data_IF_805060245847
#
_entry.id   IF_805060245847
#
_cell.length_a   1.000
_cell.length_b   1.000
_cell.length_c   1.000
_cell.angle_alpha   90.00
_cell.angle_beta   90.00
_cell.angle_gamma   90.00
#
_symmetry.space_group_name_H-M   'P 1'
#
loop_
_entity.id
_entity.type
_entity.pdbx_description
1 polymer ?
#
# COMPACT_ATOMS: atom_id res chain seq x y z
N UNK A 1 23.36 35.63 14.53
CA UNK A 1 22.88 36.65 15.58
C UNK A 1 22.53 36.62 16.74
N UNK A 2 21.87 35.42 17.08
CA UNK A 2 21.58 34.56 18.46
C UNK A 2 22.75 35.06 19.40
N UNK A 3 24.00 34.29 18.93
CA UNK A 3 25.00 34.01 19.94
C UNK A 3 25.55 35.90 20.39
N UNK A 4 25.50 36.47 18.81
CA UNK A 4 25.82 38.26 19.86
C UNK A 4 24.77 38.89 20.26
N UNK A 5 23.55 38.33 20.16
CA UNK A 5 22.73 38.89 21.47
C UNK A 5 22.73 38.11 22.53
N UNK A 6 22.85 36.85 22.82
CA UNK A 6 23.35 36.34 23.95
C UNK A 6 24.59 36.59 24.78
N UNK A 7 25.96 37.06 24.03
CA UNK A 7 26.84 37.74 24.35
C UNK A 7 26.58 39.14 24.58
N UNK A 8 26.18 40.11 24.48
CA UNK A 8 25.87 41.37 24.49
C UNK A 8 24.52 41.97 25.33
N UNK A 9 23.68 41.01 25.73
CA UNK A 9 22.61 40.82 26.40
C UNK A 9 22.27 42.08 27.72
N UNK A 10 23.46 41.93 28.81
CA UNK A 10 23.58 43.19 29.48
C UNK A 10 24.61 44.24 29.11
N UNK A 11 25.34 44.45 28.38
CA UNK A 11 26.21 45.16 27.77
C UNK A 11 25.35 46.40 27.66
N UNK A 12 25.36 47.79 27.80
CA UNK A 12 24.57 49.00 28.19
C UNK A 12 25.00 49.53 26.75
N UNK A 13 26.16 49.47 26.38
CA UNK A 13 26.81 50.34 24.80
C UNK A 13 26.76 49.83 23.54
N UNK A 14 25.89 47.96 24.00
CA UNK A 14 25.60 47.79 22.75
C UNK A 14 23.97 47.72 22.27
N UNK A 15 23.10 47.87 23.75
CA UNK A 15 21.58 47.69 24.36
C UNK A 15 20.72 48.23 22.82
N UNK A 16 21.20 49.03 21.87
CA UNK A 16 20.69 49.60 20.89
C UNK A 16 20.83 48.48 19.77
N UNK A 17 22.29 48.14 19.51
CA UNK A 17 22.04 46.97 18.50
C UNK A 17 22.11 45.58 18.76
N UNK A 18 21.65 45.47 19.80
CA UNK A 18 21.41 44.39 20.43
C UNK A 18 19.55 44.23 20.56
N UNK A 19 19.21 45.44 21.05
CA UNK A 19 17.52 45.72 20.12
C UNK A 19 16.85 45.01 18.75
N UNK A 20 18.15 46.08 18.02
CA UNK A 20 17.50 46.14 16.82
C UNK A 20 17.65 44.31 15.97
N UNK A 21 19.13 43.89 16.69
CA UNK A 21 18.86 42.40 15.94
C UNK A 21 17.80 42.03 16.36
N UNK A 22 17.26 41.83 18.18
CA UNK A 22 16.25 40.85 18.20
C UNK A 22 15.03 41.31 17.56
N UNK A 23 14.51 42.42 17.54
CA UNK A 23 13.94 42.78 16.55
C UNK A 23 13.60 42.20 14.87
N UNK A 24 15.10 42.06 13.94
CA UNK A 24 15.61 41.26 13.07
C UNK A 24 15.25 40.07 13.17
N UNK A 25 15.66 39.47 13.95
CA UNK A 25 15.64 37.67 14.31
C UNK A 25 13.53 37.61 14.48
N UNK A 26 12.82 38.38 15.56
CA UNK A 26 11.58 38.41 15.78
C UNK A 26 10.85 38.73 14.13
N UNK A 27 11.46 39.30 13.42
CA UNK A 27 11.15 39.47 11.83
C UNK A 27 11.45 38.12 10.83
N UNK A 28 12.50 37.62 11.53
CA UNK A 28 13.24 36.33 10.85
C UNK A 28 12.59 35.19 11.05
N UNK A 29 11.47 35.32 12.66
CA UNK A 29 10.97 33.90 12.85
C UNK A 29 10.14 33.86 11.85
N UNK A 30 10.78 33.00 10.64
CA UNK A 30 9.65 32.01 9.19
C UNK A 30 8.81 31.17 10.14
N UNK A 31 7.46 31.34 10.31
CA UNK A 31 6.02 30.74 10.74
C UNK A 31 6.52 29.62 10.55
N UNK A 32 6.98 28.68 11.67
CA UNK A 32 7.20 27.34 11.52
C UNK A 32 5.92 26.48 11.00
N UNK A 33 6.44 26.14 9.47
CA UNK A 33 5.82 25.10 8.87
C UNK A 33 5.09 24.26 9.82
N UNK A 34 4.17 24.41 9.95
CA UNK A 34 3.50 23.32 10.19
C UNK A 34 3.76 21.59 10.03
N UNK A 35 4.26 20.94 10.44
CA UNK A 35 4.35 19.49 10.30
C UNK A 35 3.25 19.04 9.11
N UNK A 36 3.42 18.80 7.54
CA UNK A 36 2.25 17.83 7.28
C UNK A 36 1.34 16.79 7.68
N UNK A 37 0.07 18.03 8.28
CA UNK A 37 -0.86 16.99 8.30
C UNK A 37 -1.48 15.45 7.54
N UNK A 38 -0.71 15.48 6.44
CA UNK A 38 -1.02 14.06 5.47
C UNK A 38 -0.22 12.66 6.13
N UNK A 39 -0.93 11.90 6.65
CA UNK A 39 -0.92 10.43 6.75
C UNK A 39 -0.40 9.36 5.95
N UNK A 40 0.62 8.98 5.87
CA UNK A 40 0.52 7.88 4.00
C UNK A 40 -0.22 6.57 5.58
N UNK A 41 -0.45 5.24 4.77
CA UNK A 41 -0.64 4.30 5.66
C UNK A 41 0.45 3.40 5.40
N UNK A 42 0.44 2.46 6.36
CA UNK A 42 2.06 1.67 6.64
C UNK A 42 2.02 0.30 6.00
N UNK A 43 2.13 0.56 4.39
CA UNK A 43 2.25 -0.38 3.88
C UNK A 43 3.63 -1.24 3.85
N UNK A 44 3.48 -2.48 4.38
CA UNK A 44 4.84 -3.14 4.45
C UNK A 44 4.97 -4.48 3.58
N UNK A 45 5.35 -5.57 3.28
CA UNK A 45 4.92 -6.41 3.22
C UNK A 45 6.44 -7.67 3.50
N UNK A 46 5.66 -8.68 4.54
CA UNK A 46 6.92 -9.33 5.21
C UNK A 46 7.13 -10.61 4.48
N UNK A 47 7.59 -11.36 3.40
CA UNK A 47 7.47 -12.55 3.11
C UNK A 47 7.57 -13.78 4.11
N UNK A 48 6.99 -14.53 4.57
CA UNK A 48 6.99 -15.95 6.02
C UNK A 48 7.98 -16.62 5.82
N UNK A 49 9.19 -16.30 4.47
CA UNK A 49 10.67 -16.85 4.36
C UNK A 49 10.76 -16.07 2.83
N UNK A 50 12.25 -16.01 2.92
CA UNK A 50 12.81 -15.74 1.80
C UNK A 50 12.64 -16.36 0.71
N UNK A 51 12.20 -15.48 -0.76
CA UNK A 51 11.47 -16.36 -1.85
C UNK A 51 12.94 -16.82 -2.46
N UNK A 52 12.80 -17.77 -3.40
CA UNK A 52 13.92 -18.28 -3.81
C UNK A 52 14.51 -17.41 -5.11
N UNK A 53 15.50 -17.53 -6.30
CA UNK A 53 15.53 -16.91 -7.51
C UNK A 53 14.77 -16.56 -8.69
N UNK A 54 13.72 -17.77 -8.86
CA UNK A 54 12.79 -17.91 -9.44
C UNK A 54 11.29 -17.43 -8.97
N UNK A 55 10.43 -16.45 -9.19
CA UNK A 55 9.22 -16.47 -8.69
C UNK A 55 8.41 -16.97 -9.35
N UNK A 56 8.20 -16.62 -11.08
CA UNK A 56 7.14 -16.85 -11.46
C UNK A 56 7.33 -17.23 -13.51
N UNK A 57 6.93 -18.60 -13.83
CA UNK A 57 7.51 -18.74 -15.32
C UNK A 57 6.15 -18.94 -15.64
N UNK A 58 6.24 -17.74 -17.14
CA UNK A 58 4.86 -17.85 -18.07
C UNK A 58 5.20 -18.60 -19.70
N UNK A 59 4.58 -19.82 -19.72
CA UNK A 59 4.99 -19.95 -21.56
C UNK A 59 3.26 -20.50 -21.82
N UNK A 60 4.05 -20.07 -23.34
CA UNK A 60 2.64 -19.83 -24.38
C UNK A 60 1.34 -19.65 -23.73
N UNK A 61 1.20 -18.81 -22.65
CA UNK A 61 -0.14 -18.55 -22.38
C UNK A 61 -0.87 -17.73 -23.16
N UNK A 62 -2.32 -17.80 -23.29
CA UNK A 62 -3.29 -17.79 -23.89
C UNK A 62 -4.53 -17.24 -23.10
N UNK A 63 -5.38 -16.72 -24.09
CA UNK A 63 -7.02 -16.73 -23.37
C UNK A 63 -7.79 -15.94 -24.81
N UNK A 64 -8.48 -16.17 -24.77
CA UNK A 64 -10.12 -15.79 -25.73
C UNK A 64 -10.80 -15.69 -24.98
N UNK A 65 -11.98 -14.48 -24.83
CA UNK A 65 -13.60 -14.70 -24.13
C UNK A 65 -14.12 -15.80 -25.32
N UNK A 66 -15.18 -16.43 -24.31
CA UNK A 66 -16.31 -16.54 -24.52
C UNK A 66 -17.06 -16.62 -26.51
N UNK A 67 -16.89 -15.22 -26.79
CA UNK A 67 -17.16 -14.80 -28.29
C UNK A 67 -15.94 -14.98 -29.08
N UNK A 68 -15.02 -15.51 -28.50
CA UNK A 68 -13.69 -16.14 -29.26
C UNK A 68 -12.71 -14.95 -29.88
N UNK A 69 -12.87 -13.41 -28.79
CA UNK A 69 -12.37 -12.29 -29.05
C UNK A 69 -10.68 -12.68 -28.32
N UNK A 70 -9.87 -12.64 -28.98
CA UNK A 70 -8.64 -12.90 -28.48
C UNK A 70 -8.41 -11.48 -27.20
N UNK A 71 -8.20 -12.04 -25.94
CA UNK A 71 -7.52 -11.23 -25.19
C UNK A 71 -5.69 -10.88 -25.42
N UNK A 72 -5.64 -12.28 -25.46
CA UNK A 72 -3.96 -12.62 -25.32
C UNK A 72 -3.21 -13.59 -26.13
N UNK A 73 -2.63 -13.43 -27.12
CA UNK A 73 -1.65 -14.98 -27.69
C UNK A 73 -0.23 -15.14 -27.39
N UNK A 74 0.32 -16.31 -26.89
CA UNK A 74 1.58 -17.17 -26.27
C UNK A 74 2.35 -16.16 -26.03
N UNK A 75 1.79 -15.66 -24.62
CA UNK A 75 2.94 -14.43 -23.21
C UNK A 75 4.06 -15.81 -23.24
N UNK A 76 4.74 -14.97 -23.26
CA UNK A 76 6.00 -15.44 -22.39
C UNK A 76 7.17 -15.50 -22.09
N UNK A 77 7.55 -15.03 -20.68
CA UNK A 77 8.56 -14.33 -19.37
C UNK A 77 8.81 -15.36 -18.06
N UNK A 78 9.89 -14.67 -17.50
CA UNK A 78 10.27 -15.16 -15.93
C UNK A 78 10.40 -13.75 -15.35
N UNK A 79 9.69 -14.15 -13.89
CA UNK A 79 10.13 -13.32 -13.25
C UNK A 79 11.37 -13.76 -12.31
N UNK A 80 11.64 -13.23 -11.49
CA UNK A 80 13.08 -13.13 -10.64
C UNK A 80 12.81 -12.44 -9.80
N UNK A 81 13.79 -12.52 -8.79
CA UNK A 81 13.40 -11.94 -7.57
C UNK A 81 13.88 -10.94 -7.69
N UNK A 82 12.70 -9.77 -6.62
CA UNK A 82 13.30 -8.51 -6.90
C UNK A 82 12.98 -7.41 -8.07
N UNK A 83 12.68 -8.38 -9.33
CA UNK A 83 11.46 -8.07 -10.21
C UNK A 83 10.45 -7.00 -10.17
N UNK A 84 10.23 -5.47 -10.55
CA UNK A 84 9.13 -4.81 -10.67
C UNK A 84 8.44 -4.95 -12.09
N UNK A 85 7.56 -5.49 -12.20
CA UNK A 85 6.76 -5.19 -13.55
C UNK A 85 5.96 -4.86 -13.64
N UNK A 86 5.59 -3.81 -14.94
CA UNK A 86 4.30 -3.31 -15.22
C UNK A 86 3.97 -3.69 -16.66
N UNK A 87 2.51 -4.57 -16.71
CA UNK A 87 1.84 -4.94 -17.66
C UNK A 87 1.17 -3.75 -18.03
N UNK A 88 0.99 -3.63 -19.39
CA UNK A 88 0.36 -2.48 -20.54
C UNK A 88 -0.51 -3.11 -21.04
N UNK A 89 -1.56 -2.72 -21.48
CA UNK A 89 -2.85 -3.49 -22.90
C UNK A 89 -3.71 -2.48 -22.78
N UNK A 90 -3.89 -2.17 -23.83
CA UNK A 90 -5.25 -1.40 -24.79
C UNK A 90 -6.63 -1.71 -23.93
N UNK A 91 -6.31 -2.99 -23.64
CA UNK A 91 -7.72 -4.19 -23.41
C UNK A 91 -7.86 -4.35 -22.38
N UNK A 92 -8.56 -3.61 -20.90
CA UNK A 92 -8.34 -4.12 -19.61
C UNK A 92 -9.24 -5.29 -19.46
N UNK A 93 -9.28 -6.19 -20.18
CA UNK A 93 -10.42 -7.44 -19.57
C UNK A 93 -9.17 -8.38 -19.73
N UNK A 94 -8.30 -7.78 -20.88
CA UNK A 94 -7.05 -9.09 -21.20
C UNK A 94 -6.12 -8.95 -19.64
N UNK A 95 -6.00 -7.69 -19.10
CA UNK A 95 -5.04 -7.76 -17.88
C UNK A 95 -5.87 -8.59 -16.69
N UNK A 96 -7.15 -7.85 -16.50
CA UNK A 96 -7.85 -9.05 -15.31
C UNK A 96 -8.05 -10.63 -16.02
N UNK A 97 -8.12 -10.81 -16.74
CA UNK A 97 -8.05 -12.55 -17.21
C UNK A 97 -6.93 -13.05 -17.38
N UNK A 98 -5.46 -12.14 -17.55
CA UNK A 98 -4.24 -12.57 -17.12
C UNK A 98 -3.50 -13.01 -15.47
N UNK A 99 -4.51 -12.12 -14.83
CA UNK A 99 -3.88 -11.92 -13.38
C UNK A 99 -5.17 -12.70 -12.27
N UNK A 100 -6.10 -13.41 -13.06
CA UNK A 100 -7.06 -14.07 -12.48
C UNK A 100 -7.07 -15.62 -12.82
N UNK A 101 -5.55 -15.81 -14.26
CA UNK A 101 -5.16 -16.79 -14.31
C UNK A 101 -3.98 -16.99 -13.48
N UNK A 102 -3.01 -16.44 -13.47
CA UNK A 102 -2.24 -16.71 -12.53
C UNK A 102 -1.98 -16.84 -10.89
N UNK A 103 -3.66 -16.30 -11.05
CA UNK A 103 -3.75 -17.16 -9.24
C UNK A 103 -4.94 -17.82 -9.11
N UNK A 104 -5.00 -18.17 -10.01
CA UNK A 104 -5.81 -19.79 -9.87
C UNK A 104 -6.85 -19.66 -10.52
N UNK A 105 -7.62 -18.35 -10.23
CA UNK A 105 -9.46 -18.32 -10.47
C UNK A 105 -9.91 -18.27 -11.82
N UNK A 106 -8.80 -18.37 -12.87
CA UNK A 106 -9.28 -18.67 -14.09
C UNK A 106 -8.40 -19.69 -15.24
N UNK A 107 -8.99 -20.27 -16.43
CA UNK A 107 -8.19 -21.56 -16.47
C UNK A 107 -7.83 -20.91 -18.25
N UNK A 108 -6.07 -21.02 -18.04
CA UNK A 108 -5.88 -20.90 -19.86
C UNK A 108 -6.27 -21.62 -20.81
N UNK A 109 -6.60 -21.18 -21.95
CA UNK A 109 -7.13 -22.04 -23.14
C UNK A 109 -5.83 -22.06 -23.55
N UNK A 110 -4.22 -22.24 -23.51
CA UNK A 110 -3.18 -22.79 -23.86
C UNK A 110 -2.21 -22.42 -22.95
N UNK A 111 -0.78 -23.22 -23.01
CA UNK A 111 0.17 -22.27 -22.23
C UNK A 111 -0.31 -23.25 -20.39
N UNK A 112 1.10 -22.35 -19.94
CA UNK A 112 1.07 -22.79 -18.41
C UNK A 112 1.61 -21.72 -18.05
N UNK A 113 1.50 -21.92 -16.42
CA UNK A 113 2.48 -20.90 -15.59
C UNK A 113 2.75 -21.67 -14.26
N UNK A 114 3.82 -21.27 -13.79
CA UNK A 114 4.44 -22.01 -12.73
C UNK A 114 5.03 -21.03 -11.72
N UNK A 115 4.34 -20.67 -10.56
CA UNK A 115 4.97 -19.99 -9.54
C UNK A 115 6.40 -20.50 -8.76
N UNK A 116 7.28 -20.14 -8.49
CA UNK A 116 8.26 -21.30 -7.29
C UNK A 116 7.90 -21.65 -6.49
N UNK A 117 8.48 -22.54 -6.15
CA UNK A 117 8.27 -23.47 -4.55
C UNK A 117 7.95 -23.10 -3.40
N UNK A 118 9.12 -21.95 -3.35
CA UNK A 118 8.89 -21.07 -1.81
C UNK A 118 7.83 -19.56 -1.82
N UNK A 119 7.07 -19.98 -3.30
CA UNK A 119 6.31 -18.27 -3.37
C UNK A 119 4.70 -17.88 -2.45
N UNK A 120 5.00 -17.48 -1.92
CA UNK A 120 3.07 -17.22 -1.83
C UNK A 120 2.45 -15.66 -2.23
N UNK A 121 1.89 -15.86 -2.90
CA UNK A 121 1.02 -15.12 -3.48
C UNK A 121 0.11 -13.84 -3.02
N UNK A 122 -0.18 -12.80 -3.11
CA UNK A 122 -1.33 -11.81 -2.43
C UNK A 122 -1.58 -11.01 -3.88
N UNK A 123 -2.93 -11.28 -4.07
CA UNK A 123 -3.23 -10.50 -4.86
C UNK A 123 -4.70 -9.99 -4.43
N UNK A 124 -4.41 -8.64 -5.21
CA UNK A 124 -5.43 -7.65 -5.38
C UNK A 124 -6.56 -7.53 -6.66
N UNK A 125 -7.94 -7.77 -6.27
CA UNK A 125 -8.64 -7.63 -7.61
C UNK A 125 -9.11 -6.71 -7.79
N UNK A 126 -9.46 -6.54 -8.93
CA UNK A 126 -9.91 -4.77 -9.95
C UNK A 126 -11.22 -4.41 -9.04
N UNK A 127 -12.01 -5.60 -9.11
CA UNK A 127 -13.68 -5.83 -8.13
C UNK A 127 -13.36 -6.57 -6.90
N UNK A 128 -13.16 -5.58 -6.27
CA UNK A 128 -13.46 -6.60 -4.39
C UNK A 128 -14.75 -6.08 -3.88
N UNK A 129 -16.05 -6.17 -4.55
CA UNK A 129 -17.21 -5.91 -3.87
C UNK A 129 -17.76 -7.24 -3.22
N UNK A 130 -16.71 -8.25 -3.29
CA UNK A 130 -17.56 -9.02 -2.61
C UNK A 130 -17.02 -9.28 -1.46
N UNK A 131 -15.79 -8.78 -1.21
CA UNK A 131 -15.27 -9.26 -0.08
C UNK A 131 -15.80 -8.48 1.15
N UNK A 132 -16.52 -7.36 0.79
CA UNK A 132 -17.45 -5.99 1.66
C UNK A 132 -18.99 -6.53 2.24
N UNK A 133 -19.09 -7.38 1.11
CA UNK A 133 -20.62 -7.86 1.28
C UNK A 133 -21.26 -8.72 3.00
N UNK A 134 -20.56 -8.41 3.41
CA UNK A 134 -20.72 -8.72 5.33
C UNK A 134 -21.26 -7.89 5.88
N UNK A 135 -21.73 -7.97 7.55
CA UNK A 135 -22.07 -7.15 8.15
C UNK A 135 -21.06 -7.07 9.53
N UNK A 136 -19.90 -7.92 9.39
CA UNK A 136 -18.57 -7.26 9.86
C UNK A 136 -18.15 -6.49 10.21
N UNK A 137 -18.06 -6.27 11.35
CA UNK A 137 -16.66 -4.69 11.75
C UNK A 137 -15.33 -5.30 11.05
N UNK A 138 -14.20 -4.15 10.79
CA UNK A 138 -13.03 -4.36 10.11
C UNK A 138 -12.24 -5.58 11.32
N UNK A 139 -12.69 -5.29 12.25
CA UNK A 139 -11.56 -6.25 13.35
C UNK A 139 -11.37 -7.51 13.04
N UNK A 140 -13.02 -7.70 12.95
CA UNK A 140 -13.52 -9.24 12.71
C UNK A 140 -13.34 -9.83 11.24
N UNK A 141 -13.32 -8.69 10.27
CA UNK A 141 -13.64 -9.10 9.39
C UNK A 141 -11.80 -9.26 8.54
N UNK A 142 -10.92 -8.97 9.20
CA UNK A 142 -9.83 -8.85 8.85
C UNK A 142 -8.93 -9.95 9.35
N UNK A 143 -9.68 -10.13 11.05
CA UNK A 143 -8.62 -11.35 11.49
C UNK A 143 -9.92 -12.82 10.73
N UNK A 144 -10.38 -13.05 9.68
CA UNK A 144 -10.39 -14.17 8.35
C UNK A 144 -9.11 -14.17 7.82
N UNK A 145 -8.58 -13.34 7.62
CA UNK A 145 -7.03 -13.17 6.76
C UNK A 145 -5.86 -13.62 7.36
N UNK A 146 -5.81 -13.93 8.61
CA UNK A 146 -4.58 -13.75 9.35
C UNK A 146 -4.61 -14.00 10.81
N UNK A 147 -3.40 -14.91 10.97
CA UNK A 147 -3.83 -15.44 12.55
C UNK A 147 -2.53 -14.02 13.74
N UNK A 148 -3.93 -13.76 14.63
CA UNK A 148 -3.53 -12.64 15.73
C UNK A 148 -4.74 -12.58 16.63
N UNK A 149 -4.27 -11.77 17.70
CA UNK A 149 -5.53 -11.23 18.27
C UNK A 149 -6.40 -10.26 18.15
N UNK A 150 -6.92 -9.38 18.73
CA UNK A 150 -7.77 -8.42 18.61
C UNK A 150 -6.27 -7.53 18.44
N UNK A 151 -5.95 -6.84 19.30
CA UNK A 151 -4.80 -6.19 19.69
C UNK A 151 -4.12 -5.90 18.32
N UNK A 152 -3.84 -7.30 17.75
CA UNK A 152 -2.52 -7.20 16.38
C UNK A 152 -3.60 -6.56 15.11
N UNK A 153 -4.57 -6.59 15.31
CA UNK A 153 -5.62 -6.32 14.28
C UNK A 153 -5.69 -4.90 14.31
N UNK A 154 -6.26 -4.48 15.63
CA UNK A 154 -6.12 -3.74 15.72
C UNK A 154 -5.05 -2.53 15.24
N UNK A 155 -3.80 -3.01 15.43
CA UNK A 155 -2.36 -2.22 15.46
C UNK A 155 -2.49 -1.93 13.60
N UNK A 156 -2.54 -3.34 13.21
CA UNK A 156 -2.65 -3.54 12.03
C UNK A 156 -3.58 -2.65 11.11
N UNK A 157 -4.58 -1.98 11.03
CA UNK A 157 -6.09 -1.13 10.86
C UNK A 157 -5.18 -0.09 11.17
N UNK A 158 -4.22 0.35 12.36
CA UNK A 158 -4.17 1.83 12.50
C UNK A 158 -2.76 2.00 11.43
N UNK A 159 -1.99 1.29 11.42
CA UNK A 159 -1.04 1.37 9.86
C UNK A 159 -1.88 1.74 8.43
N UNK A 160 -2.98 0.99 8.65
CA UNK A 160 -3.72 1.52 7.33
C UNK A 160 -4.63 2.98 7.46
N UNK A 161 -4.15 3.59 8.73
CA UNK A 161 -4.95 4.87 9.02
C UNK A 161 -6.58 5.06 9.29
N UNK A 162 -7.12 3.49 9.73
CA UNK A 162 -8.47 3.49 10.36
C UNK A 162 -7.72 3.65 12.64
N UNK A 163 -8.24 4.61 13.09
CA UNK A 163 -8.16 4.70 14.21
C UNK A 163 -9.47 4.85 15.57
N UNK A 164 -9.15 4.92 16.84
CA UNK A 164 -10.32 4.89 17.43
C UNK A 164 -11.30 3.87 16.75
N UNK A 165 -12.93 4.35 17.16
CA UNK A 165 -13.86 3.89 17.06
C UNK A 165 -14.09 3.30 15.49
N UNK A 166 -13.24 4.03 14.09
CA UNK A 166 -13.21 3.37 12.93
C UNK A 166 -13.44 2.11 12.43
N UNK A 167 -12.37 1.15 13.79
CA UNK A 167 -11.93 -0.08 13.25
C UNK A 167 -13.28 -0.75 14.06
N UNK A 168 -14.10 -0.66 14.39
CA UNK A 168 -15.29 -1.13 14.77
C UNK A 168 -17.04 -0.78 13.51
N UNK A 169 -16.66 0.40 12.54
CA UNK A 169 -17.50 0.34 11.32
C UNK A 169 -17.63 -1.10 10.90
N UNK A 170 -18.90 -1.20 10.37
CA UNK A 170 -19.08 -2.15 9.54
C UNK A 170 -18.51 -2.15 7.76
N UNK A 171 -17.84 -3.41 7.74
CA UNK A 171 -16.86 -3.39 6.23
C UNK A 171 -17.92 -2.87 5.20
N UNK A 172 -19.30 -2.58 5.36
CA UNK A 172 -19.85 -2.94 3.85
C UNK A 172 -20.48 -1.06 3.97
N UNK A 173 -20.76 -0.88 4.86
CA UNK A 173 -20.16 1.17 4.76
C UNK A 173 -19.14 2.22 4.57
N UNK A 174 -17.92 1.19 4.04
CA UNK A 174 -17.01 1.84 3.71
C UNK A 174 -16.64 2.48 2.48
N UNK A 175 -16.31 3.49 2.39
CA UNK A 175 -16.03 4.24 1.26
C UNK A 175 -14.92 3.41 0.42
N UNK A 176 -15.02 3.74 -1.07
CA UNK A 176 -14.09 3.04 -1.81
C UNK A 176 -12.58 3.00 -1.05
N UNK A 177 -12.38 4.58 -0.97
CA UNK A 177 -10.69 4.26 -0.39
C UNK A 177 -10.43 3.53 0.70
N UNK A 178 -11.72 3.57 1.84
CA UNK A 178 -11.24 2.42 2.92
C UNK A 178 -11.42 1.14 2.50
N UNK A 179 -12.00 0.79 1.42
CA UNK A 179 -12.17 -0.72 0.72
C UNK A 179 -11.11 -1.29 0.58
N UNK A 180 -10.01 0.12 -0.34
CA UNK A 180 -8.76 -0.40 -0.79
C UNK A 180 -8.04 -0.22 0.47
N UNK A 181 -7.77 0.45 1.53
CA UNK A 181 -7.07 0.31 2.54
C UNK A 181 -7.03 -0.90 3.26
N UNK A 182 -8.45 -1.44 3.34
CA UNK A 182 -8.58 -2.79 3.96
C UNK A 182 -8.22 -3.65 3.07
N UNK A 183 -7.96 -3.79 1.88
CA UNK A 183 -7.65 -5.10 1.08
C UNK A 183 -6.15 -5.29 0.91
N UNK A 184 -5.32 -3.67 0.64
CA UNK A 184 -3.86 -3.92 0.85
C UNK A 184 -3.75 -4.66 2.46
N UNK A 185 -4.45 -4.24 3.29
CA UNK A 185 -4.35 -4.35 4.48
C UNK A 185 -4.60 -6.33 4.83
N UNK A 186 -5.21 -7.04 3.86
CA UNK A 186 -5.54 -7.94 3.82
C UNK A 186 -4.61 -8.86 3.34
N UNK A 187 -4.04 -8.09 1.98
CA UNK A 187 -2.52 -9.00 1.50
C UNK A 187 -1.60 -9.12 2.28
N UNK A 188 -1.07 -7.75 3.14
CA UNK A 188 0.06 -8.27 3.86
C UNK A 188 0.19 -8.98 5.02
N UNK A 189 -1.32 -9.91 5.46
CA UNK A 189 -1.44 -10.56 6.18
C UNK A 189 -1.76 -11.88 5.54
N UNK A 190 -1.90 -11.95 4.60
CA UNK A 190 -1.80 -13.49 3.36
C UNK A 190 -1.02 -14.48 3.38
#
# INVERSE_FOLDING_TARGET
>A
MEEFIRRFSANVAKSKQTTSRKKMLEKLNVEEIKPSSRKYPGIIFTPEREPGNQILEVSGLSKKTEDGVVLFNDVNFNVEKGDKIVFISRNPRAMTAFFEIINGHMKPDAGHFNWGVTITTAYLPLDNTEYFNTDLNLVDWLSQYGEGNEVYMKGFLGRMLFSGEEVLKKVSVLSGGEKMRCMIARMQLA
#
